data_IF_910101823684
#
_entry.id   IF_910101823684
#
_cell.length_a   1.000
_cell.length_b   1.000
_cell.length_c   1.000
_cell.angle_alpha   90.00
_cell.angle_beta   90.00
_cell.angle_gamma   90.00
#
_symmetry.space_group_name_H-M   'P 1'
#
loop_
_entity.id
_entity.type
_entity.pdbx_description
1 polymer ?
#
# COMPACT_ATOMS: atom_id res chain seq x y z
N UNK A 1 -5.72 -14.31 -15.99
CA UNK A 1 -5.50 -13.52 -17.67
C UNK A 1 -3.94 -12.72 -16.70
N UNK A 2 -2.94 -12.68 -17.05
CA UNK A 2 -1.83 -12.21 -16.40
C UNK A 2 -2.56 -10.68 -16.70
N UNK A 3 -2.01 -10.04 -15.30
CA UNK A 3 -2.05 -8.75 -15.36
C UNK A 3 -0.68 -8.13 -15.62
N UNK A 4 -1.39 -6.67 -16.45
CA UNK A 4 -0.12 -5.99 -17.15
C UNK A 4 0.59 -5.29 -16.21
N UNK A 5 2.33 -5.00 -15.95
CA UNK A 5 2.88 -3.65 -15.22
C UNK A 5 2.45 -2.72 -15.32
N UNK A 6 2.64 -1.98 -14.29
CA UNK A 6 2.09 -0.45 -14.54
C UNK A 6 3.32 -0.05 -15.78
N UNK A 7 4.32 -0.14 -15.68
CA UNK A 7 5.30 0.53 -16.98
C UNK A 7 4.73 0.07 -18.15
N UNK A 8 4.17 -1.42 -18.41
CA UNK A 8 3.38 -1.97 -19.46
C UNK A 8 2.08 -1.30 -19.97
N UNK A 9 1.39 -0.85 -19.02
CA UNK A 9 0.14 -0.16 -19.08
C UNK A 9 0.51 1.57 -19.39
N UNK A 10 1.05 2.57 -18.71
CA UNK A 10 1.56 3.20 -19.36
C UNK A 10 2.20 3.83 -20.94
N UNK A 11 3.03 2.84 -20.95
CA UNK A 11 3.57 2.44 -22.39
C UNK A 11 2.20 2.20 -23.89
N UNK A 12 1.52 1.38 -23.18
CA UNK A 12 0.49 0.77 -24.20
C UNK A 12 -1.11 2.51 -24.32
N UNK A 13 -1.13 2.92 -23.24
CA UNK A 13 -1.66 4.63 -23.21
C UNK A 13 -1.27 5.26 -23.92
N UNK A 14 0.39 5.30 -23.76
CA UNK A 14 1.05 6.44 -24.56
C UNK A 14 0.76 6.24 -26.20
N UNK A 15 1.21 4.59 -26.72
CA UNK A 15 0.87 4.08 -28.07
C UNK A 15 -0.68 4.29 -28.50
N UNK A 16 -1.68 4.47 -27.98
CA UNK A 16 -2.75 4.82 -27.89
C UNK A 16 -3.46 5.84 -28.11
N UNK A 17 -2.74 6.67 -27.89
CA UNK A 17 -2.46 8.42 -27.97
C UNK A 17 -3.51 8.71 -26.85
N UNK A 18 -4.26 8.07 -25.93
CA UNK A 18 -5.13 8.47 -24.81
C UNK A 18 -4.23 9.82 -23.96
N UNK A 19 -2.59 9.74 -23.94
CA UNK A 19 -1.92 10.55 -23.44
C UNK A 19 -0.87 10.79 -23.71
N UNK A 20 0.06 12.02 -23.09
CA UNK A 20 0.83 12.78 -23.54
C UNK A 20 1.88 12.06 -22.42
N UNK A 21 3.94 11.67 -23.52
CA UNK A 21 4.41 11.59 -22.90
C UNK A 21 5.01 13.01 -21.28
N UNK A 22 5.07 12.46 -20.52
CA UNK A 22 5.47 13.15 -19.55
C UNK A 22 6.28 12.35 -18.56
N UNK A 23 7.94 13.55 -17.61
CA UNK A 23 8.55 12.76 -17.73
C UNK A 23 8.58 12.67 -15.81
N UNK A 24 7.66 13.33 -15.32
CA UNK A 24 7.26 13.41 -13.77
C UNK A 24 6.44 12.36 -13.67
N UNK A 25 5.42 11.73 -14.80
CA UNK A 25 4.84 10.97 -14.57
C UNK A 25 5.37 9.25 -15.05
N UNK A 26 6.55 9.60 -15.96
CA UNK A 26 6.55 8.16 -16.26
C UNK A 26 8.05 7.60 -14.96
N UNK A 27 8.72 8.90 -14.55
CA UNK A 27 9.21 8.41 -12.72
C UNK A 27 8.30 7.98 -12.07
N UNK A 28 6.92 8.66 -11.76
CA UNK A 28 6.02 8.09 -10.92
C UNK A 28 5.56 6.74 -11.31
N UNK A 29 5.41 5.93 -12.66
CA UNK A 29 5.28 4.91 -12.85
C UNK A 29 6.65 4.10 -12.70
N UNK A 30 7.63 4.16 -12.52
CA UNK A 30 9.16 3.40 -12.70
C UNK A 30 8.86 2.88 -10.93
N UNK A 31 8.56 3.81 -9.88
CA UNK A 31 8.19 4.24 -8.37
C UNK A 31 6.88 2.62 -8.39
N UNK A 32 5.73 3.22 -9.33
CA UNK A 32 4.67 2.35 -9.05
C UNK A 32 5.37 0.29 -9.41
N UNK A 33 6.42 0.61 -10.76
CA UNK A 33 6.19 -0.92 -11.40
C UNK A 33 7.51 -1.55 -10.42
N UNK A 34 8.21 -0.80 -9.45
CA UNK A 34 8.99 -1.10 -8.20
C UNK A 34 8.27 -2.01 -7.23
N UNK A 35 7.23 -1.18 -6.91
CA UNK A 35 6.58 -1.60 -5.63
C UNK A 35 5.44 -3.18 -6.24
N UNK A 36 5.61 -2.86 -7.36
CA UNK A 36 4.29 -4.23 -7.94
C UNK A 36 5.50 -5.43 -8.21
N UNK A 37 6.64 -4.99 -8.23
CA UNK A 37 7.91 -6.35 -8.81
C UNK A 37 7.56 -6.84 -6.87
N UNK A 38 7.75 -5.97 -5.86
CA UNK A 38 7.93 -6.38 -4.99
C UNK A 38 6.68 -7.14 -3.80
N UNK A 39 5.82 -6.66 -4.63
CA UNK A 39 4.53 -7.32 -4.38
C UNK A 39 4.42 -8.35 -4.90
N UNK A 40 4.79 -8.68 -5.97
CA UNK A 40 5.05 -10.19 -6.54
C UNK A 40 6.17 -11.13 -6.30
N UNK A 41 7.16 -10.54 -5.59
CA UNK A 41 8.18 -11.41 -5.49
C UNK A 41 8.07 -11.70 -3.61
N UNK A 42 6.97 -11.06 -3.02
CA UNK A 42 6.84 -11.81 -1.64
C UNK A 42 5.40 -12.91 -1.60
N UNK A 43 5.97 -13.64 -1.08
CA UNK A 43 5.39 -15.27 -1.25
C UNK A 43 4.00 -14.87 -0.38
N UNK A 44 2.82 -14.97 -1.12
CA UNK A 44 1.82 -14.80 -0.60
C UNK A 44 1.36 -15.51 0.35
N UNK A 45 1.07 -14.81 1.64
CA UNK A 45 0.46 -15.42 3.27
C UNK A 45 -0.01 -16.89 3.21
N UNK A 46 0.95 -17.91 3.19
CA UNK A 46 0.39 -19.50 3.43
C UNK A 46 -0.51 -19.17 4.59
N UNK A 47 -2.22 -19.22 4.52
CA UNK A 47 -2.86 -19.88 5.45
C UNK A 47 -2.34 -20.55 6.40
N UNK A 48 -1.71 -19.92 7.53
CA UNK A 48 -1.13 -20.85 8.54
C UNK A 48 -2.21 -20.84 9.72
N UNK A 49 -2.91 -22.14 8.81
CA UNK A 49 -4.03 -22.74 9.41
C UNK A 49 -3.39 -23.73 11.11
N UNK A 50 -3.17 -22.37 11.53
CA UNK A 50 -2.98 -23.13 12.96
C UNK A 50 -3.44 -23.65 14.07
N UNK A 51 -4.80 -24.09 13.80
CA UNK A 51 -5.60 -25.00 14.52
C UNK A 51 -4.61 -25.60 15.63
N UNK A 52 -5.18 -24.97 17.16
CA UNK A 52 -4.49 -25.86 18.02
C UNK A 52 -3.02 -25.87 18.43
N UNK A 53 -2.36 -26.24 17.12
CA UNK A 53 -0.61 -26.50 17.20
C UNK A 53 0.04 -25.05 17.54
N UNK A 54 -0.46 -23.86 17.01
CA UNK A 54 0.37 -22.61 17.38
C UNK A 54 0.28 -22.03 18.62
N UNK A 55 -0.53 -22.54 19.26
CA UNK A 55 -0.96 -22.53 21.32
C UNK A 55 0.30 -23.54 21.70
N UNK A 56 0.67 -24.82 21.81
CA UNK A 56 1.31 -25.54 22.40
C UNK A 56 2.75 -25.41 21.81
N UNK A 57 3.20 -25.00 20.91
CA UNK A 57 4.40 -24.33 20.24
C UNK A 57 4.93 -23.19 21.06
N UNK A 58 3.96 -22.51 21.83
CA UNK A 58 4.50 -21.09 22.64
C UNK A 58 5.25 -21.56 24.02
N UNK A 59 5.39 -22.76 24.56
CA UNK A 59 5.72 -23.20 25.81
C UNK A 59 7.09 -24.22 25.91
N UNK A 60 7.30 -24.56 24.54
CA UNK A 60 8.67 -25.07 24.17
C UNK A 60 9.73 -24.68 23.40
N UNK A 61 10.79 -23.54 23.45
CA UNK A 61 11.57 -23.36 22.66
C UNK A 61 11.64 -21.78 21.82
N UNK A 62 12.62 -21.09 21.97
CA UNK A 62 12.75 -20.20 20.96
C UNK A 62 12.43 -19.99 20.01
N UNK A 63 11.15 -19.56 19.16
CA UNK A 63 11.20 -19.16 18.22
C UNK A 63 12.15 -17.22 18.14
N UNK A 64 13.09 -17.97 17.22
CA UNK A 64 13.44 -16.34 16.61
C UNK A 64 12.62 -16.42 15.30
N UNK A 65 12.34 -15.01 15.99
CA UNK A 65 11.05 -14.52 15.13
C UNK A 65 11.50 -14.79 12.88
N UNK A 66 11.07 -15.86 12.71
CA UNK A 66 12.01 -15.96 11.13
C UNK A 66 11.85 -14.64 10.39
N UNK A 67 12.93 -14.07 9.87
CA UNK A 67 13.38 -12.63 9.43
C UNK A 67 12.08 -12.58 8.70
N UNK A 68 11.07 -11.35 9.16
CA UNK A 68 9.75 -11.18 8.20
C UNK A 68 10.45 -10.12 7.29
N UNK A 69 10.32 -10.45 5.79
CA UNK A 69 10.52 -9.54 4.94
C UNK A 69 9.72 -8.56 5.45
N UNK A 70 10.58 -7.43 4.96
CA UNK A 70 9.83 -5.83 5.25
C UNK A 70 8.98 -5.59 4.83
N UNK A 71 8.16 -5.19 5.24
CA UNK A 71 6.44 -4.55 4.29
C UNK A 71 7.24 -4.05 2.97
N UNK A 72 6.26 -4.00 1.79
CA UNK A 72 6.68 -3.18 0.95
C UNK A 72 5.89 -1.65 1.35
N UNK A 73 7.09 -0.74 1.29
CA UNK A 73 6.88 0.54 1.39
C UNK A 73 5.95 1.07 0.31
N UNK A 74 5.33 2.17 0.57
CA UNK A 74 4.37 3.24 -0.35
C UNK A 74 4.79 3.94 -1.14
N UNK A 75 4.21 4.47 -1.67
CA UNK A 75 4.34 5.50 -2.79
C UNK A 75 2.99 6.90 -2.28
N UNK A 76 3.51 7.84 -1.48
CA UNK A 76 2.66 8.80 -1.47
C UNK A 76 2.86 9.90 -2.43
N UNK A 77 1.95 10.34 -2.97
CA UNK A 77 2.14 11.44 -4.28
C UNK A 77 1.20 12.15 -4.09
N UNK A 78 1.59 13.71 -4.34
CA UNK A 78 0.63 15.06 -4.41
C UNK A 78 1.20 15.91 -5.37
N UNK A 79 0.42 17.04 -5.91
CA UNK A 79 0.96 18.27 -6.97
C UNK A 79 -0.27 18.90 -7.29
N UNK A 80 -0.77 19.61 -8.44
CA UNK A 80 -1.69 20.25 -8.58
C UNK A 80 -2.66 19.28 -9.58
N UNK A 81 -3.96 20.19 -9.77
CA UNK A 81 -5.09 19.71 -9.99
C UNK A 81 -4.48 19.40 -11.78
N UNK A 82 -4.95 17.78 -12.10
CA UNK A 82 -5.34 17.82 -13.39
C UNK A 82 -3.62 17.00 -14.29
N UNK A 83 -2.83 17.09 -12.70
CA UNK A 83 -1.27 16.08 -13.15
C UNK A 83 -1.19 14.81 -13.39
N UNK A 84 -2.56 14.53 -13.59
CA UNK A 84 -2.64 12.61 -13.27
C UNK A 84 -2.62 12.24 -12.50
N UNK A 85 -2.56 12.17 -11.15
CA UNK A 85 -2.79 11.50 -9.88
C UNK A 85 -3.40 10.31 -10.14
N UNK A 86 -4.82 10.58 -9.85
CA UNK A 86 -6.22 9.81 -10.12
C UNK A 86 -5.62 8.79 -11.42
N UNK A 87 -5.45 9.02 -12.47
CA UNK A 87 -5.23 7.93 -13.80
C UNK A 87 -4.09 7.17 -13.01
N UNK A 88 -2.98 7.61 -12.64
CA UNK A 88 -1.57 6.50 -12.25
C UNK A 88 -2.03 5.87 -11.21
N UNK A 89 -3.14 6.35 -9.97
CA UNK A 89 -3.83 5.54 -8.94
C UNK A 89 -4.40 4.38 -10.07
N UNK A 90 -5.18 4.66 -11.02
CA UNK A 90 -6.10 3.65 -11.39
C UNK A 90 -5.14 2.37 -12.30
N UNK A 91 -4.16 3.29 -13.06
CA UNK A 91 -3.14 2.37 -13.94
C UNK A 91 -2.21 1.25 -13.00
N UNK A 92 -2.07 1.63 -11.69
CA UNK A 92 -1.71 1.28 -10.54
C UNK A 92 -2.98 -0.06 -9.88
N UNK A 93 -3.91 0.43 -9.84
CA UNK A 93 -4.99 -0.79 -9.81
C UNK A 93 -5.03 -1.76 -10.11
N UNK A 94 -5.51 -1.60 -11.86
CA UNK A 94 -5.17 -2.44 -13.08
C UNK A 94 -4.45 -3.75 -12.79
N UNK A 95 -2.74 -2.78 -12.90
CA UNK A 95 -2.09 -3.56 -12.47
C UNK A 95 -1.79 -4.68 -11.68
N UNK A 96 -2.23 -4.74 -10.05
CA UNK A 96 -1.92 -5.28 -9.02
C UNK A 96 -2.51 -6.66 -9.23
N UNK A 97 -2.14 -7.83 -9.24
CA UNK A 97 -2.57 -9.15 -8.91
C UNK A 97 -3.81 -9.60 -8.09
N UNK A 98 -4.14 -10.19 -7.78
CA UNK A 98 -5.21 -10.39 -6.59
C UNK A 98 -6.99 -9.80 -6.71
N UNK A 99 -7.53 -9.89 -5.76
CA UNK A 99 -8.89 -9.55 -5.75
C UNK A 99 -8.97 -8.68 -4.33
N UNK A 100 -7.83 -9.12 -3.59
CA UNK A 100 -8.02 -8.15 -2.14
C UNK A 100 -7.51 -6.91 -2.22
N UNK A 101 -7.71 -6.33 -3.11
CA UNK A 101 -7.10 -4.81 -3.24
C UNK A 101 -8.66 -3.41 -3.58
N UNK A 102 -8.25 -2.59 -2.70
CA UNK A 102 -9.58 -1.49 -2.40
C UNK A 102 -8.79 -0.51 -2.78
N UNK A 103 -9.63 0.65 -3.48
CA UNK A 103 -9.71 1.92 -3.92
C UNK A 103 -10.42 2.35 -2.93
N UNK A 104 -10.22 3.54 -2.11
CA UNK A 104 -10.89 3.98 -0.59
C UNK A 104 -10.42 5.54 -1.05
N UNK A 105 -11.53 6.43 -0.73
CA UNK A 105 -11.28 7.83 -0.14
C UNK A 105 -10.68 8.30 0.97
N UNK A 106 -9.99 8.90 1.49
CA UNK A 106 -8.98 9.20 2.88
C UNK A 106 -10.47 9.35 3.96
N UNK A 107 -11.16 10.24 3.30
CA UNK A 107 -12.45 10.43 4.43
C UNK A 107 -13.17 8.97 5.28
N UNK A 108 -13.50 8.68 3.80
CA UNK A 108 -14.38 7.15 4.05
C UNK A 108 -13.36 6.58 4.94
N UNK A 109 -12.69 6.19 4.83
CA UNK A 109 -11.41 5.63 5.41
C UNK A 109 -11.12 5.68 7.16
N UNK A 110 -11.33 7.28 7.48
CA UNK A 110 -10.82 7.86 8.46
C UNK A 110 -12.37 7.40 9.48
N UNK A 111 -13.44 7.45 8.67
CA UNK A 111 -14.67 7.47 9.56
C UNK A 111 -14.73 6.20 9.75
N UNK A 112 -14.18 5.45 8.85
CA UNK A 112 -14.60 3.54 9.59
C UNK A 112 -13.62 3.16 10.50
N UNK A 113 -12.14 4.26 10.19
CA UNK A 113 -11.58 4.14 11.78
C UNK A 113 -11.95 4.20 12.59
N UNK A 114 -12.80 5.49 12.56
CA UNK A 114 -13.43 5.92 13.86
C UNK A 114 -14.76 5.38 14.60
N UNK A 115 -15.78 4.73 13.74
CA UNK A 115 -16.77 4.23 13.68
C UNK A 115 -16.00 2.57 14.87
N UNK A 116 -14.82 2.15 14.29
CA UNK A 116 -14.78 0.41 14.47
C UNK A 116 -13.62 0.77 16.26
N UNK A 117 -13.19 2.50 16.75
CA UNK A 117 -12.22 2.61 17.56
C UNK A 117 -13.82 2.87 18.38
N UNK A 118 -14.65 3.27 18.20
CA UNK A 118 -15.91 3.68 19.20
C UNK A 118 -16.33 2.23 19.60
N UNK A 119 -16.35 1.41 18.61
CA UNK A 119 -16.85 0.13 19.20
C UNK A 119 -15.94 -0.85 20.41
N UNK A 120 -14.42 -0.83 20.04
CA UNK A 120 -13.37 -0.86 21.25
C UNK A 120 -13.16 -0.04 22.08
N UNK A 121 -14.13 0.54 22.56
CA UNK A 121 -13.87 1.38 23.92
C UNK A 121 -13.57 0.64 24.93
N UNK A 122 -12.34 0.93 25.47
CA UNK A 122 -12.13 0.12 26.63
C UNK A 122 -10.73 -0.85 26.75
N UNK A 123 -10.75 -1.43 25.25
CA UNK A 123 -9.46 -1.71 25.12
C UNK A 123 -8.29 -1.50 25.09
N UNK A 124 -7.05 -2.77 25.47
CA UNK A 124 -5.88 -1.70 25.73
C UNK A 124 -5.29 -1.04 24.42
N UNK A 125 -5.45 -1.70 22.92
CA UNK A 125 -4.95 -1.79 21.85
C UNK A 125 -5.48 -1.71 20.64
N UNK A 126 -6.89 -0.78 20.74
CA UNK A 126 -8.06 -0.82 19.47
C UNK A 126 -7.68 -0.43 18.45
N UNK A 127 -6.63 0.43 18.04
CA UNK A 127 -5.91 0.52 16.44
C UNK A 127 -5.39 -0.77 16.31
N UNK A 128 -4.47 -1.59 16.65
CA UNK A 128 -3.95 -2.56 16.51
C UNK A 128 -5.00 -3.55 15.81
N UNK A 129 -6.56 -4.14 16.47
CA UNK A 129 -7.13 -4.51 16.15
C UNK A 129 -7.97 -3.86 14.97
N UNK A 130 -8.09 -2.55 14.97
CA UNK A 130 -8.19 -2.37 13.44
C UNK A 130 -7.70 -2.37 12.05
N UNK A 131 -6.30 -2.68 12.43
CA UNK A 131 -5.65 -2.59 11.69
C UNK A 131 -5.49 -4.04 11.01
N UNK A 132 -5.51 -4.85 12.45
CA UNK A 132 -5.59 -6.19 12.09
C UNK A 132 -7.17 -6.46 11.09
N UNK A 133 -8.14 -6.30 11.01
CA UNK A 133 -9.22 -6.16 10.57
C UNK A 133 -9.10 -5.74 8.69
N UNK A 134 -8.61 -4.71 8.88
CA UNK A 134 -8.20 -3.91 7.44
C UNK A 134 -7.33 -5.00 6.82
N UNK A 135 -6.10 -5.24 7.63
CA UNK A 135 -4.96 -6.35 7.13
C UNK A 135 -5.95 -7.55 6.74
N UNK A 136 -7.02 -8.19 7.00
CA UNK A 136 -7.83 -9.58 6.45
C UNK A 136 -8.59 -9.45 5.81
N UNK A 137 -9.20 -7.95 5.38
CA UNK A 137 -9.78 -7.43 4.26
C UNK A 137 -8.50 -7.09 2.82
N UNK A 138 -8.36 -6.73 3.78
CA UNK A 138 -6.98 -5.85 1.97
C UNK A 138 -5.66 -6.03 2.39
N UNK A 139 -4.93 -6.50 1.12
CA UNK A 139 -3.51 -6.03 0.82
C UNK A 139 -2.89 -5.54 0.38
N UNK A 140 -3.36 -4.80 -0.10
CA UNK A 140 -3.24 -3.38 -0.93
C UNK A 140 -4.61 -2.72 -0.66
N UNK A 141 -4.02 -1.17 -0.21
CA UNK A 141 -4.98 -0.11 0.10
C UNK A 141 -4.58 1.17 -0.93
N UNK A 142 -5.33 1.58 -1.70
CA UNK A 142 -4.81 2.92 -2.31
C UNK A 142 -6.11 4.36 -1.85
N UNK A 143 -5.54 5.30 -1.52
CA UNK A 143 -6.17 6.08 -1.07
C UNK A 143 -6.50 7.16 -1.91
N UNK A 144 -7.30 8.01 -2.66
CA UNK A 144 -7.48 8.96 -3.04
C UNK A 144 -7.79 10.39 -2.21
N UNK A 145 -7.23 11.81 -2.51
CA UNK A 145 -6.75 12.75 -2.13
C UNK A 145 -5.49 12.56 -0.80
N UNK A 146 -5.33 11.69 -0.67
CA UNK A 146 -4.02 11.45 -0.14
C UNK A 146 -2.86 10.06 -0.76
N UNK A 147 -2.35 9.71 -1.94
CA UNK A 147 -1.89 8.76 -2.41
C UNK A 147 -0.94 7.88 -1.55
N UNK A 148 -1.53 7.34 -0.90
CA UNK A 148 -0.20 6.52 0.36
C UNK A 148 -0.46 4.75 0.12
N UNK A 149 0.52 4.03 -0.09
CA UNK A 149 0.13 2.70 -0.89
C UNK A 149 0.19 1.85 -0.08
N UNK A 150 0.05 1.64 1.27
CA UNK A 150 0.53 0.91 2.67
C UNK A 150 0.19 -0.50 2.52
N UNK A 151 1.10 -1.53 2.24
CA UNK A 151 0.74 -2.80 2.56
C UNK A 151 0.99 -3.50 4.13
N UNK A 152 -0.28 -3.91 4.00
CA UNK A 152 -0.33 -4.39 5.58
C UNK A 152 0.22 -6.31 5.97
N UNK A 153 1.67 -6.18 6.30
CA UNK A 153 2.14 -8.11 7.28
C UNK A 153 1.81 -7.54 8.81
N UNK A 154 1.17 -8.88 9.06
CA UNK A 154 0.58 -9.11 10.94
C UNK A 154 1.61 -8.94 11.91
N UNK A 155 2.39 -8.25 11.54
CA UNK A 155 3.55 -7.67 12.57
C UNK A 155 4.43 -6.43 12.82
N UNK A 156 3.86 -5.58 11.84
CA UNK A 156 3.83 -4.01 11.28
C UNK A 156 2.52 -2.83 11.78
N UNK A 157 2.56 -3.13 12.63
CA UNK A 157 1.95 -2.21 13.60
C UNK A 157 2.82 -1.52 14.71
N UNK A 158 3.57 -0.92 14.78
CA UNK A 158 4.70 -0.61 15.87
C UNK A 158 5.94 0.07 14.62
N UNK A 159 5.62 1.60 15.20
CA UNK A 159 7.05 2.28 14.75
C UNK A 159 6.66 2.46 13.39
N UNK A 160 6.15 3.80 13.00
CA UNK A 160 6.58 4.91 12.01
C UNK A 160 8.19 5.12 12.60
N UNK A 161 8.78 4.60 11.14
CA UNK A 161 10.24 5.33 11.40
C UNK A 161 10.04 7.07 11.12
N UNK A 162 10.41 7.87 11.78
CA UNK A 162 10.32 8.98 11.52
C UNK A 162 11.39 9.37 11.27
N UNK A 163 11.69 9.51 9.98
CA UNK A 163 12.83 9.86 9.52
C UNK A 163 12.01 11.13 8.91
N UNK A 164 12.71 12.34 9.07
CA UNK A 164 12.41 13.48 8.48
C UNK A 164 12.59 13.06 6.54
N UNK A 165 11.59 13.20 5.97
CA UNK A 165 11.43 13.40 4.45
C UNK A 165 11.90 14.82 4.36
N UNK A 166 12.77 15.16 3.74
CA UNK A 166 13.15 16.88 3.18
C UNK A 166 12.61 16.49 2.07
N UNK A 167 11.47 17.56 2.21
CA UNK A 167 11.26 17.86 0.89
C UNK A 167 12.64 18.51 -0.11
N UNK A 168 12.46 17.98 -1.38
CA UNK A 168 12.99 18.74 -2.50
C UNK A 168 12.00 19.50 -2.87
N UNK A 169 12.33 20.62 -2.79
CA UNK A 169 11.93 21.49 -3.52
C UNK A 169 11.51 22.09 -4.48
N UNK A 170 11.09 21.68 -5.68
CA UNK A 170 11.21 21.97 -6.87
C UNK A 170 10.06 23.22 -6.99
N UNK A 171 10.41 24.42 -7.01
CA UNK A 171 9.67 25.56 -7.95
C UNK A 171 8.57 24.78 -9.30
N UNK A 172 7.63 24.56 -8.74
CA UNK A 172 5.96 24.36 -9.63
C UNK A 172 5.29 23.28 -8.89
N UNK A 173 3.89 23.89 -9.57
CA UNK A 173 2.77 23.04 -9.50
C UNK A 173 2.88 21.51 -9.94
N UNK A 174 3.97 20.77 -9.98
CA UNK A 174 4.52 19.64 -10.82
C UNK A 174 4.11 18.32 -9.54
N UNK A 175 3.92 17.14 -10.27
CA UNK A 175 3.62 16.11 -9.72
C UNK A 175 4.73 15.75 -8.59
N UNK A 176 4.68 15.21 -7.28
CA UNK A 176 5.92 14.93 -6.33
C UNK A 176 5.12 13.94 -5.69
N UNK A 177 6.39 13.19 -5.01
CA UNK A 177 5.88 12.02 -4.40
C UNK A 177 7.06 11.41 -3.45
N UNK A 178 6.99 10.48 -2.40
CA UNK A 178 7.71 10.55 -1.36
C UNK A 178 8.18 8.91 -0.70
N UNK A 179 8.24 8.10 -0.03
CA UNK A 179 8.26 6.87 0.22
C UNK A 179 7.01 7.43 1.29
N UNK A 180 6.12 5.95 1.76
CA UNK A 180 5.63 6.33 2.74
C UNK A 180 5.07 5.09 3.45
#
# INVERSE_FOLDING_TARGET
>A
MQSLSPTSRYLLALKEGSHQPDDVQQEAVSRLDTIYQELQTQPAPVASGGGLRAKFGKLLGKREPAAGTAPVRGLYMWGGVGRGKTWLMDLFYQSLPGERKQRLHFHRFMLRVHEELTTLQGHSDPLEIVADRFKAETDVALFRRVFCLRYYRRHAVGRADESPVRPRHHPGGDLQYSAG
#
